data_IF_490170853745
#
_entry.id   IF_490170853745
#
_cell.length_a   1.000
_cell.length_b   1.000
_cell.length_c   1.000
_cell.angle_alpha   90.00
_cell.angle_beta   90.00
_cell.angle_gamma   90.00
#
_symmetry.space_group_name_H-M   'P 1'
#
loop_
_entity.id
_entity.type
_entity.pdbx_description
1 polymer ?
#
# COMPACT_ATOMS: atom_id res chain seq x y z
N UNK A 1 13.84 0.73 -8.71
CA UNK A 1 13.19 1.32 -7.46
C UNK A 1 12.99 2.59 -7.41
N UNK A 2 11.82 3.37 -7.08
CA UNK A 2 12.09 4.97 -6.56
C UNK A 2 10.58 4.99 -5.08
N UNK A 3 10.86 6.09 -4.60
CA UNK A 3 10.07 5.83 -3.15
C UNK A 3 10.63 7.41 -3.10
N UNK A 4 9.20 7.85 -2.93
CA UNK A 4 8.26 9.13 -2.76
C UNK A 4 7.98 9.09 -0.97
N UNK A 5 8.24 10.38 -0.22
CA UNK A 5 7.54 10.32 0.88
C UNK A 5 6.68 11.66 0.66
N UNK A 6 5.17 10.95 1.08
CA UNK A 6 3.61 11.44 1.12
C UNK A 6 2.97 11.38 2.21
N UNK A 7 1.99 11.91 1.99
CA UNK A 7 0.83 12.28 3.19
C UNK A 7 -0.44 11.52 2.90
N UNK A 8 -0.43 10.27 3.42
CA UNK A 8 -1.75 9.65 3.49
C UNK A 8 -2.88 10.01 4.38
N UNK A 9 -4.15 9.65 3.60
CA UNK A 9 -5.44 9.91 4.20
C UNK A 9 -5.97 8.56 4.20
N UNK A 10 -6.79 8.25 5.56
CA UNK A 10 -7.78 7.35 5.08
C UNK A 10 -9.15 7.87 6.45
N UNK A 11 -10.34 6.88 6.16
CA UNK A 11 -11.36 7.14 6.78
C UNK A 11 -11.35 5.16 7.46
N UNK A 12 -11.29 4.84 8.88
CA UNK A 12 -11.42 3.77 9.11
C UNK A 12 -13.37 3.59 9.17
N UNK A 13 -13.54 2.54 8.38
CA UNK A 13 -15.53 2.11 8.37
C UNK A 13 -15.69 1.52 9.86
N UNK A 14 -16.79 1.42 9.94
CA UNK A 14 -17.35 0.96 11.57
C UNK A 14 -17.10 -0.72 11.40
N UNK A 15 -17.05 -1.48 10.75
CA UNK A 15 -16.61 -3.04 10.64
C UNK A 15 -15.45 -3.04 10.91
N UNK A 16 -14.48 -1.99 10.80
CA UNK A 16 -12.75 -2.00 10.41
C UNK A 16 -12.55 -2.29 12.04
N UNK A 17 -11.06 -2.40 12.41
CA UNK A 17 -10.47 -2.63 13.68
C UNK A 17 -9.46 -1.78 13.25
N UNK A 18 -9.36 -1.02 13.07
CA UNK A 18 -8.12 0.30 12.90
C UNK A 18 -7.37 0.22 13.86
N UNK A 19 -6.01 -0.37 13.43
CA UNK A 19 -4.32 0.27 14.38
C UNK A 19 -4.80 1.56 14.76
N UNK A 20 -5.18 2.66 13.93
CA UNK A 20 -4.78 3.88 13.73
C UNK A 20 -5.85 4.73 13.16
N UNK A 21 -6.38 6.12 14.11
CA UNK A 21 -7.77 6.44 13.36
C UNK A 21 -8.90 6.09 14.53
N UNK A 22 -9.71 7.00 14.11
CA UNK A 22 -11.00 6.48 14.64
C UNK A 22 -12.04 6.29 13.86
N UNK A 23 -13.24 5.57 13.66
CA UNK A 23 -13.79 4.63 12.75
C UNK A 23 -14.89 6.59 12.56
N UNK A 24 -15.46 6.16 10.87
CA UNK A 24 -15.90 7.15 10.55
C UNK A 24 -15.39 8.98 10.27
N UNK A 25 -14.31 8.79 10.83
CA UNK A 25 -13.40 10.14 10.91
C UNK A 25 -12.46 10.20 10.02
N UNK A 26 -12.10 10.99 9.32
CA UNK A 26 -10.63 11.18 8.62
C UNK A 26 -9.44 11.28 9.21
N UNK A 27 -8.31 10.25 9.18
CA UNK A 27 -7.41 10.29 10.08
C UNK A 27 -6.36 10.79 8.73
N UNK A 28 -5.11 11.31 9.17
CA UNK A 28 -4.01 11.32 7.64
C UNK A 28 -2.25 11.30 8.85
N UNK A 29 -1.65 10.95 8.27
CA UNK A 29 0.00 10.16 8.81
C UNK A 29 1.18 10.50 7.47
N UNK A 30 1.90 10.44 7.72
CA UNK A 30 3.40 10.66 6.73
C UNK A 30 3.47 8.98 6.62
N UNK A 31 3.73 9.36 5.36
CA UNK A 31 3.95 7.37 4.53
C UNK A 31 4.74 7.60 3.26
N UNK A 32 5.53 6.08 2.92
CA UNK A 32 6.01 6.23 1.84
C UNK A 32 5.72 5.17 0.48
N UNK A 33 5.58 5.97 -0.60
CA UNK A 33 5.15 5.63 -1.48
C UNK A 33 6.37 4.79 -2.30
N UNK A 34 6.59 3.43 -2.50
CA UNK A 34 7.38 2.93 -3.34
C UNK A 34 6.94 2.04 -4.45
N UNK A 35 7.86 2.56 -5.78
CA UNK A 35 7.33 1.95 -6.87
C UNK A 35 8.35 1.34 -7.62
N UNK A 36 8.13 0.23 -8.31
CA UNK A 36 9.26 -0.75 -8.97
C UNK A 36 8.37 -1.41 -10.21
N UNK A 37 9.50 -1.88 -11.33
CA UNK A 37 8.66 -2.90 -12.02
C UNK A 37 9.22 -4.39 -12.05
N UNK A 38 8.15 -5.80 -12.16
CA UNK A 38 8.96 -6.27 -12.04
C UNK A 38 8.44 -7.00 -13.42
N UNK A 39 8.43 -8.44 -13.81
CA UNK A 39 8.27 -9.63 -14.86
C UNK A 39 6.68 -9.84 -13.88
N UNK A 40 5.61 -9.85 -14.96
CA UNK A 40 4.20 -10.24 -15.01
C UNK A 40 4.19 -11.45 -13.66
N UNK A 41 4.72 -12.65 -14.51
CA UNK A 41 4.81 -14.23 -13.75
C UNK A 41 5.10 -13.91 -12.14
N UNK A 42 5.81 -12.77 -12.08
CA UNK A 42 6.61 -12.15 -10.42
C UNK A 42 5.54 -11.67 -10.06
N UNK A 43 4.34 -11.31 -9.91
CA UNK A 43 3.46 -10.25 -9.26
C UNK A 43 2.98 -11.38 -8.40
N UNK A 44 2.82 -12.25 -8.23
CA UNK A 44 2.71 -12.80 -6.86
C UNK A 44 3.56 -13.11 -5.83
N UNK A 45 4.50 -13.29 -6.52
CA UNK A 45 5.70 -13.42 -5.45
C UNK A 45 5.83 -12.43 -4.62
N UNK A 46 5.72 -11.12 -5.47
CA UNK A 46 6.15 -9.71 -5.12
C UNK A 46 5.12 -9.30 -4.35
N UNK A 47 3.81 -9.28 -4.27
CA UNK A 47 2.93 -9.08 -3.80
C UNK A 47 2.78 -9.71 -2.20
N UNK A 48 3.52 -11.37 -2.18
CA UNK A 48 3.51 -12.29 -1.42
C UNK A 48 4.37 -11.86 -0.18
N UNK A 49 5.82 -11.29 -0.87
CA UNK A 49 6.77 -11.12 -0.12
C UNK A 49 6.19 -9.55 0.93
N UNK A 50 5.84 -8.98 -0.26
CA UNK A 50 5.76 -7.35 0.83
C UNK A 50 4.90 -7.87 1.45
N UNK A 51 3.69 -8.12 1.59
CA UNK A 51 3.24 -8.67 2.42
C UNK A 51 3.25 -9.33 3.47
N UNK A 52 4.44 -10.09 3.68
CA UNK A 52 4.96 -10.83 4.95
C UNK A 52 5.85 -10.23 5.66
N UNK A 53 6.76 -9.02 4.93
CA UNK A 53 7.41 -8.13 5.41
C UNK A 53 7.15 -6.79 6.06
N UNK A 54 5.82 -6.17 5.65
CA UNK A 54 5.08 -4.71 6.00
C UNK A 54 5.23 -4.52 6.88
N UNK A 55 4.83 -4.01 7.55
CA UNK A 55 4.84 -3.01 8.88
C UNK A 55 3.07 -3.17 9.57
N UNK A 56 2.13 -2.53 8.37
CA UNK A 56 1.01 -2.86 8.40
C UNK A 56 0.04 -3.90 8.01
N UNK A 57 -1.00 -4.18 8.57
CA UNK A 57 -1.45 -5.66 8.59
C UNK A 57 -2.15 -5.69 6.70
N UNK A 58 -3.16 -4.54 6.52
CA UNK A 58 -3.67 -4.16 5.14
C UNK A 58 -2.61 -3.48 4.33
N UNK A 59 -1.48 -3.75 3.12
CA UNK A 59 -0.66 -2.74 2.64
C UNK A 59 -1.60 -2.30 1.46
N UNK A 60 -1.21 -0.89 1.20
CA UNK A 60 -1.85 -0.46 -0.20
C UNK A 60 -0.90 -1.31 -1.71
N UNK A 61 -1.88 -2.00 -2.29
CA UNK A 61 -0.42 -2.10 -3.21
C UNK A 61 -1.13 -2.27 -4.84
N UNK A 62 -0.77 -1.73 -5.75
CA UNK A 62 -1.30 -1.34 -7.14
C UNK A 62 -0.39 -2.42 -8.09
N UNK A 63 -0.96 -3.13 -8.62
CA UNK A 63 -0.07 -3.31 -10.40
C UNK A 63 -0.90 -2.92 -11.12
N UNK A 64 0.39 -2.24 -12.16
CA UNK A 64 -0.11 -1.04 -13.51
C UNK A 64 0.91 -2.23 -14.27
N UNK A 65 0.18 -2.43 -15.40
CA UNK A 65 0.94 -2.88 -16.43
C UNK A 65 1.79 -1.91 -17.29
N UNK A 66 2.75 -1.76 -17.36
CA UNK A 66 3.33 -1.27 -18.83
C UNK A 66 3.46 -1.60 -19.86
N UNK A 67 3.62 -1.31 -20.88
CA UNK A 67 3.67 -1.10 -22.24
C UNK A 67 4.85 -0.55 -22.73
N UNK A 68 5.99 -1.32 -23.59
CA UNK A 68 6.70 -0.68 -24.20
C UNK A 68 6.17 0.07 -25.52
N UNK A 69 6.45 1.21 -25.87
CA UNK A 69 5.72 1.91 -27.41
C UNK A 69 7.55 1.75 -28.44
#
# INVERSE_FOLDING_TARGET
>A
MSYVHVKGYWRPLESSTPYRGTKGKVSFGEECRVEFTCKADRVGVAKRVIKDIHPYEEPVIHVLPLFTI
#
